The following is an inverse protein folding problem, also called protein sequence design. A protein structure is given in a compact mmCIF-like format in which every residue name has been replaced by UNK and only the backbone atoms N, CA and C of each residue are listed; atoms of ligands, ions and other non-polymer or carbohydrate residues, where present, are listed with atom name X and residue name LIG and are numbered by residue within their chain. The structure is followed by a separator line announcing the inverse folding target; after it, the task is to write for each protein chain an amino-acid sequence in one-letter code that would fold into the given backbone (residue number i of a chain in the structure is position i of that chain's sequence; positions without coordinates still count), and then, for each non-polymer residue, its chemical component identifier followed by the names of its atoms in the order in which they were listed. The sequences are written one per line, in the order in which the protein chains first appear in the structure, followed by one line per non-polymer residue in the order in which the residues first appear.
data_IF_666669309555
#
_entry.id   IF_666669309555
#
_cell.length_a   1.000
_cell.length_b   1.000
_cell.length_c   1.000
_cell.angle_alpha   90.00
_cell.angle_beta   90.00
_cell.angle_gamma   90.00
#
_symmetry.space_group_name_H-M   'P 1'
#
loop_
_entity.id
_entity.type
_entity.pdbx_description
1 polymer ?
#
# COMPACT_ATOMS: atom_id res chain seq x y z
N UNK A 1 17.56 -48.52 31.29
CA UNK A 1 17.63 -47.29 31.46
C UNK A 1 16.71 -46.78 30.43
N UNK A 2 15.76 -45.96 30.58
CA UNK A 2 14.64 -45.43 29.91
C UNK A 2 15.19 -44.17 28.98
N UNK A 3 15.07 -44.22 27.83
CA UNK A 3 15.58 -43.51 26.60
C UNK A 3 14.34 -42.65 26.59
N UNK A 4 13.92 -41.20 26.89
CA UNK A 4 13.51 -40.06 27.45
C UNK A 4 13.87 -39.42 25.41
N UNK A 5 12.92 -40.05 24.66
CA UNK A 5 12.70 -39.68 23.62
C UNK A 5 12.15 -38.23 23.26
N UNK A 6 12.95 -36.80 22.95
CA UNK A 6 12.59 -35.71 22.88
C UNK A 6 11.99 -35.87 21.26
N UNK A 7 10.96 -35.06 21.17
CA UNK A 7 9.94 -34.86 20.26
C UNK A 7 9.67 -33.53 19.93
N UNK A 8 8.93 -33.57 19.11
CA UNK A 8 8.59 -31.78 18.71
C UNK A 8 7.52 -31.63 19.11
N UNK A 9 7.36 -30.55 19.89
CA UNK A 9 6.45 -29.70 20.99
C UNK A 9 5.36 -29.58 20.04
N UNK A 10 5.21 -28.66 18.73
CA UNK A 10 3.70 -28.95 18.25
C UNK A 10 3.16 -30.01 17.37
N UNK A 11 4.42 -30.95 17.03
CA UNK A 11 3.90 -31.78 15.61
C UNK A 11 3.95 -33.05 16.04
N UNK A 12 5.07 -33.79 17.46
CA UNK A 12 5.42 -35.21 17.91
C UNK A 12 6.35 -35.12 17.16
N UNK A 13 7.10 -34.87 15.85
CA UNK A 13 7.88 -35.23 14.98
C UNK A 13 9.09 -35.70 15.88
N UNK A 14 9.93 -36.93 15.38
CA UNK A 14 11.26 -37.18 15.84
C UNK A 14 11.89 -36.53 15.36
N UNK A 15 12.27 -36.40 13.92
CA UNK A 15 12.90 -36.03 13.34
C UNK A 15 13.68 -34.08 13.28
N UNK A 16 15.02 -34.69 12.65
CA UNK A 16 15.08 -33.05 12.53
C UNK A 16 14.85 -31.86 13.80
N UNK A 17 15.05 -32.32 14.69
CA UNK A 17 14.65 -31.45 16.23
C UNK A 17 15.80 -30.29 16.11
N UNK A 18 15.15 -29.29 16.46
CA UNK A 18 16.20 -27.63 17.08
C UNK A 18 15.97 -27.96 18.72
N UNK A 19 16.51 -27.04 19.47
CA UNK A 19 15.98 -27.24 20.97
C UNK A 19 16.14 -25.54 20.87
N UNK A 20 15.38 -25.21 21.18
CA UNK A 20 14.80 -23.49 21.94
C UNK A 20 16.00 -22.63 22.90
N UNK A 21 17.31 -21.94 22.81
CA UNK A 21 17.81 -21.62 24.24
C UNK A 21 17.12 -21.00 25.17
N UNK A 22 15.91 -20.64 25.09
CA UNK A 22 15.42 -19.83 25.96
C UNK A 22 14.51 -20.73 26.92
N UNK A 23 13.88 -21.79 26.21
CA UNK A 23 12.51 -22.69 27.78
C UNK A 23 13.44 -24.12 26.84
N UNK A 24 14.20 -24.56 26.39
CA UNK A 24 14.80 -25.90 25.75
C UNK A 24 14.08 -26.95 25.54
N UNK A 25 12.45 -26.53 24.83
CA UNK A 25 11.64 -27.37 24.25
C UNK A 25 12.62 -27.69 22.68
N UNK A 26 12.12 -28.79 22.34
CA UNK A 26 12.10 -29.20 20.54
C UNK A 26 10.97 -28.86 19.90
N UNK A 27 12.08 -28.64 18.54
CA UNK A 27 10.78 -27.99 17.28
C UNK A 27 11.49 -29.02 16.11
N UNK A 28 10.63 -29.10 14.87
CA UNK A 28 11.26 -29.66 14.08
C UNK A 28 11.55 -28.23 12.44
N UNK A 29 10.80 -27.13 12.91
CA UNK A 29 10.95 -26.37 11.96
C UNK A 29 10.22 -24.92 12.24
N UNK A 30 10.08 -24.11 11.52
CA UNK A 30 9.92 -22.57 11.63
C UNK A 30 8.35 -22.97 11.97
N UNK A 31 7.67 -23.06 11.82
CA UNK A 31 6.47 -23.37 11.72
C UNK A 31 5.78 -23.93 13.35
N UNK A 32 6.51 -25.14 13.42
CA UNK A 32 6.65 -25.23 14.97
C UNK A 32 7.14 -24.42 16.22
N UNK A 33 8.18 -23.71 15.73
CA UNK A 33 8.76 -22.66 16.42
C UNK A 33 7.52 -21.66 17.08
N UNK A 34 6.98 -21.34 15.97
CA UNK A 34 6.14 -20.06 15.87
C UNK A 34 4.36 -20.67 16.17
N UNK A 35 4.55 -22.17 16.49
CA UNK A 35 3.35 -22.80 17.23
C UNK A 35 2.60 -21.65 18.40
N UNK A 36 1.55 -22.08 18.77
CA UNK A 36 0.58 -21.58 19.63
C UNK A 36 1.89 -22.03 20.85
N UNK A 37 1.84 -23.42 20.82
CA UNK A 37 2.48 -24.19 22.00
C UNK A 37 4.06 -23.70 22.53
N UNK A 38 4.57 -22.81 21.64
CA UNK A 38 5.85 -21.98 21.74
C UNK A 38 5.83 -20.29 21.45
N UNK A 39 4.63 -19.76 21.54
CA UNK A 39 4.28 -18.42 21.17
C UNK A 39 5.05 -17.40 21.97
N UNK A 40 4.88 -17.48 23.47
CA UNK A 40 5.99 -16.57 24.21
C UNK A 40 7.57 -16.60 24.03
N UNK A 41 8.21 -17.90 23.66
CA UNK A 41 8.88 -17.59 23.02
C UNK A 41 9.45 -17.11 21.84
N UNK A 42 8.98 -17.24 20.96
CA UNK A 42 8.77 -16.66 19.10
C UNK A 42 8.40 -15.56 19.35
N UNK A 43 7.20 -14.86 20.33
CA UNK A 43 7.00 -13.47 20.16
C UNK A 43 8.03 -12.64 20.81
N UNK A 44 8.81 -13.09 21.96
CA UNK A 44 9.47 -12.24 22.70
C UNK A 44 10.92 -12.22 21.51
N UNK A 45 11.34 -13.22 21.45
CA UNK A 45 12.58 -13.10 20.61
C UNK A 45 11.96 -12.19 19.12
N UNK A 46 10.87 -12.03 18.91
CA UNK A 46 10.65 -10.78 17.50
C UNK A 46 10.36 -9.44 17.87
N UNK A 47 9.66 -9.33 19.12
CA UNK A 47 9.76 -8.39 19.90
C UNK A 47 11.53 -7.33 20.10
N UNK A 48 12.12 -8.26 20.77
CA UNK A 48 13.72 -7.76 21.14
C UNK A 48 14.43 -7.39 19.63
N UNK A 49 14.35 -8.58 18.36
CA UNK A 49 14.57 -8.13 17.01
C UNK A 49 14.25 -6.96 16.88
N UNK A 50 12.86 -6.49 16.48
CA UNK A 50 12.35 -5.13 16.37
C UNK A 50 12.96 -4.11 17.08
N UNK A 51 12.76 -4.51 18.53
CA UNK A 51 13.21 -3.02 19.47
C UNK A 51 14.67 -2.77 19.15
N UNK A 52 15.22 -4.09 18.83
CA UNK A 52 17.31 -3.51 18.65
C UNK A 52 17.24 -2.89 17.03
N UNK A 53 16.40 -3.42 16.12
CA UNK A 53 16.47 -2.63 14.76
C UNK A 53 16.38 -1.31 14.72
N UNK A 54 15.06 -1.20 15.93
CA UNK A 54 14.42 0.50 15.94
C UNK A 54 15.28 1.28 16.79
N UNK A 55 15.88 0.84 18.14
CA UNK A 55 17.09 1.59 18.45
C UNK A 55 18.08 2.23 17.25
N UNK A 56 18.90 0.53 16.78
CA UNK A 56 20.18 0.79 15.64
C UNK A 56 19.27 1.94 14.73
N UNK A 57 18.02 2.19 14.17
CA UNK A 57 17.45 3.12 13.45
C UNK A 57 17.69 4.60 13.59
N UNK A 58 17.20 4.51 15.37
CA UNK A 58 17.10 5.58 16.23
C UNK A 58 17.95 6.33 16.45
N UNK A 59 18.99 5.77 16.21
CA UNK A 59 20.70 6.67 17.23
C UNK A 59 21.23 7.53 15.58
N UNK A 60 20.28 6.70 14.26
CA UNK A 60 20.93 7.61 13.01
C UNK A 60 19.75 8.61 12.58
N UNK A 61 18.32 8.66 13.32
CA UNK A 61 17.59 9.86 12.80
C UNK A 61 16.86 10.43 14.24
N UNK A 62 17.79 11.67 14.41
CA UNK A 62 17.26 13.05 15.64
C UNK A 62 16.01 12.07 15.93
N UNK A 63 15.60 12.75 17.65
CA UNK A 63 14.88 12.96 18.40
C UNK A 63 13.53 13.44 16.89
N UNK A 64 12.37 12.67 17.22
CA UNK A 64 11.17 13.38 16.31
C UNK A 64 11.15 14.54 17.31
N UNK A 65 11.34 15.87 16.28
CA UNK A 65 10.80 16.99 16.34
C UNK A 65 9.58 17.27 16.93
N UNK A 66 9.24 17.99 18.53
CA UNK A 66 8.39 18.19 18.47
C UNK A 66 7.01 19.02 17.50
N UNK A 67 6.08 19.10 17.74
CA UNK A 67 5.02 19.70 16.82
C UNK A 67 5.61 21.43 17.16
N UNK A 68 6.11 21.91 18.11
CA UNK A 68 6.20 22.82 18.86
C UNK A 68 7.60 23.43 18.35
N UNK A 69 8.29 22.61 18.28
CA UNK A 69 10.04 23.34 17.52
C UNK A 69 9.36 23.25 15.98
N UNK A 70 8.45 22.72 15.53
CA UNK A 70 8.20 22.68 13.93
C UNK A 70 7.64 24.15 13.87
N UNK A 71 6.38 24.13 14.81
CA UNK A 71 5.88 25.45 14.56
C UNK A 71 6.17 26.74 14.71
N UNK A 72 7.14 26.66 15.68
CA UNK A 72 8.41 27.78 15.64
C UNK A 72 9.73 28.18 14.98
N UNK A 73 10.20 27.63 14.25
CA UNK A 73 10.83 27.41 13.03
C UNK A 73 10.39 28.10 11.92
N UNK A 74 8.76 27.64 11.44
CA UNK A 74 8.54 28.27 10.06
C UNK A 74 7.82 29.58 10.61
N UNK A 75 7.20 29.80 12.10
CA UNK A 75 6.44 31.10 12.72
C UNK A 75 7.47 32.38 12.67
N UNK A 76 8.95 32.21 12.66
CA UNK A 76 10.09 33.45 12.89
C UNK A 76 10.00 34.10 11.40
N UNK A 77 9.72 33.45 10.38
CA UNK A 77 10.17 34.17 8.63
C UNK A 77 8.44 34.66 8.53
N UNK A 78 8.29 36.16 8.37
CA UNK A 78 7.46 36.83 7.45
C UNK A 78 5.87 36.75 8.15
N UNK A 79 5.64 37.79 9.42
CA UNK A 79 4.48 37.81 9.88
C UNK A 79 5.11 39.52 10.58
N UNK A 80 5.19 40.07 9.83
CA UNK A 80 5.08 41.52 10.56
C UNK A 80 3.59 42.19 10.46
N UNK A 81 3.16 41.74 12.33
CA UNK A 81 1.85 42.10 12.42
C UNK A 81 2.19 44.18 13.12
N UNK A 82 2.10 44.47 12.19
CA UNK A 82 1.70 45.62 12.51
C UNK A 82 0.94 46.06 11.44
N UNK A 83 -0.30 45.60 11.86
CA UNK A 83 -1.76 46.51 10.69
C UNK A 83 -2.73 46.52 11.95
N UNK A 84 -2.86 47.70 12.49
CA UNK A 84 -4.59 47.88 13.44
C UNK A 84 -5.85 47.28 12.23
N UNK A 85 -6.42 46.57 13.07
CA UNK A 85 -7.96 46.27 12.53
C UNK A 85 -8.66 47.33 12.72
N UNK A 86 -9.12 48.04 11.83
CA UNK A 86 -10.72 48.98 11.29
C UNK A 86 -11.38 48.52 10.59
N UNK A 87 -12.31 47.46 10.44
CA UNK A 87 -13.27 47.40 9.84
C UNK A 87 -13.50 47.05 8.35
N UNK A 88 -13.44 46.36 7.61
CA UNK A 88 -14.99 46.36 6.79
C UNK A 88 -15.12 44.80 5.98
N UNK A 89 -16.03 44.46 5.45
CA UNK A 89 -16.86 43.24 5.05
C UNK A 89 -15.55 42.49 3.66
N UNK A 90 -15.94 41.18 4.13
CA UNK A 90 -15.76 40.50 2.48
C UNK A 90 -14.41 39.79 1.75
N UNK A 91 -13.85 38.73 2.19
CA UNK A 91 -12.90 38.21 1.77
C UNK A 91 -13.16 36.81 2.77
N UNK A 92 -14.26 36.24 2.64
CA UNK A 92 -14.14 34.59 2.69
C UNK A 92 -13.23 34.48 0.96
N UNK A 93 -11.81 33.79 2.01
CA UNK A 93 -11.37 33.30 0.98
C UNK A 93 -11.70 31.78 0.42
N UNK A 94 -12.54 31.95 -0.61
CA UNK A 94 -12.97 30.63 -1.37
C UNK A 94 -11.64 30.18 -1.85
N UNK A 95 -11.33 29.04 -1.68
CA UNK A 95 -10.58 27.93 -2.18
C UNK A 95 -10.68 26.86 -3.29
N UNK A 96 -11.63 27.33 -3.89
CA UNK A 96 -12.10 26.05 -4.78
C UNK A 96 -11.85 27.58 -6.64
N UNK A 97 -10.54 28.30 -6.31
CA UNK A 97 -10.26 28.99 -7.90
C UNK A 97 -8.97 28.30 -7.63
N UNK A 98 -8.67 27.26 -8.44
CA UNK A 98 -8.04 26.92 -9.64
C UNK A 98 -7.60 25.27 -9.71
N UNK A 99 -8.86 25.16 -11.09
CA UNK A 99 -8.39 23.69 -11.71
C UNK A 99 -7.49 23.40 -11.94
N UNK A 100 -6.52 22.71 -11.11
CA UNK A 100 -5.10 22.61 -11.09
C UNK A 100 -5.13 20.82 -11.86
N UNK A 101 -5.92 20.73 -13.22
CA UNK A 101 -6.30 19.39 -13.87
C UNK A 101 -3.97 19.11 -13.83
N UNK A 102 -3.13 20.04 -13.86
CA UNK A 102 -2.22 19.47 -13.47
C UNK A 102 -1.93 18.73 -12.55
N UNK A 103 -2.21 18.80 -11.35
CA UNK A 103 -2.20 17.75 -10.42
C UNK A 103 -2.67 16.76 -10.73
N UNK A 104 -3.42 16.40 -11.06
CA UNK A 104 -4.59 15.40 -11.17
C UNK A 104 -3.68 14.24 -12.23
N UNK A 105 -3.51 15.01 -13.26
CA UNK A 105 -3.11 14.24 -14.17
C UNK A 105 -1.22 13.73 -14.07
N UNK A 106 -0.64 14.35 -13.12
CA UNK A 106 0.59 14.37 -12.71
C UNK A 106 0.28 12.65 -11.76
N UNK A 107 -0.71 12.40 -10.70
CA UNK A 107 -1.05 11.67 -9.75
C UNK A 107 -1.14 10.39 -10.86
N UNK A 108 -2.12 10.84 -12.00
CA UNK A 108 -2.73 9.82 -12.66
C UNK A 108 -1.75 9.02 -13.34
N UNK A 109 -0.94 10.06 -13.88
CA UNK A 109 0.75 9.45 -14.83
C UNK A 109 1.18 8.54 -13.98
N UNK A 110 1.67 8.83 -12.51
CA UNK A 110 2.35 8.31 -11.13
C UNK A 110 1.55 7.02 -11.53
N UNK A 111 -0.18 7.32 -10.98
CA UNK A 111 -0.23 6.08 -10.68
C UNK A 111 -0.54 4.91 -11.63
N UNK A 112 -0.28 5.08 -13.39
CA UNK A 112 -0.75 4.67 -14.30
C UNK A 112 1.20 3.91 -13.92
N UNK A 113 2.33 4.60 -14.05
CA UNK A 113 3.63 4.31 -14.16
C UNK A 113 3.80 3.29 -12.90
N UNK A 114 3.21 3.21 -11.96
CA UNK A 114 3.73 1.99 -10.72
C UNK A 114 2.38 1.28 -10.98
N UNK A 115 1.31 1.19 -11.77
CA UNK A 115 0.79 -0.04 -12.10
C UNK A 115 1.16 -0.76 -13.12
N UNK A 116 2.01 -0.20 -14.29
CA UNK A 116 2.91 -0.63 -15.13
C UNK A 116 4.34 -1.40 -14.72
N UNK A 117 4.45 -1.06 -13.79
CA UNK A 117 5.74 -1.54 -13.19
C UNK A 117 5.68 -2.22 -12.31
N UNK A 118 4.41 -2.74 -11.69
CA UNK A 118 4.04 -3.39 -10.79
C UNK A 118 4.22 -5.09 -10.99
N UNK A 119 4.78 -5.71 -11.11
CA UNK A 119 4.85 -7.54 -11.22
C UNK A 119 3.44 -7.69 -11.05
N UNK A 120 2.97 -8.87 -11.80
CA UNK A 120 1.78 -9.61 -12.20
C UNK A 120 1.66 -9.98 -10.74
N UNK A 121 2.72 -10.69 -10.24
CA UNK A 121 2.20 -11.10 -9.13
C UNK A 121 1.81 -10.37 -8.11
N UNK A 122 2.31 -9.34 -7.69
CA UNK A 122 2.21 -7.87 -7.04
C UNK A 122 0.97 -7.48 -6.63
N UNK A 123 0.41 -7.63 -7.79
CA UNK A 123 -1.07 -7.52 -8.35
C UNK A 123 -2.21 -8.26 -8.23
N UNK A 124 -1.77 -9.50 -8.12
CA UNK A 124 -2.34 -10.62 -7.70
C UNK A 124 -2.50 -10.81 -6.09
N UNK A 125 -0.97 -10.24 -5.94
CA UNK A 125 -1.24 -10.12 -4.09
C UNK A 125 -2.45 -9.79 -3.39
N UNK A 126 -2.00 -8.26 -4.22
CA UNK A 126 -2.72 -7.14 -3.66
C UNK A 126 -4.53 -7.26 -3.84
N UNK A 127 -5.00 -7.68 -4.92
CA UNK A 127 -6.19 -8.25 -4.79
C UNK A 127 -6.63 -9.04 -3.93
N UNK A 128 -5.86 -10.21 -3.52
CA UNK A 128 -6.01 -11.20 -2.60
C UNK A 128 -6.22 -11.04 -1.20
N UNK A 129 -5.11 -9.95 -1.14
CA UNK A 129 -5.31 -8.95 0.25
C UNK A 129 -6.68 -8.14 0.28
N UNK A 130 -7.16 -7.57 -0.16
CA UNK A 130 -8.77 -7.20 -0.76
C UNK A 130 -9.58 -8.02 -0.50
N UNK A 131 -9.17 -9.47 -0.83
CA UNK A 131 -10.08 -10.52 -1.19
C UNK A 131 -11.21 -10.36 -2.26
N UNK A 132 -10.60 -9.98 -3.50
CA UNK A 132 -11.08 -9.80 -4.63
C UNK A 132 -10.09 -10.69 -5.44
N UNK A 133 -11.01 -11.50 -5.93
CA UNK A 133 -10.13 -12.75 -6.97
C UNK A 133 -9.63 -12.56 -8.00
N UNK A 134 -8.61 -12.82 -8.44
CA UNK A 134 -7.75 -13.09 -9.77
C UNK A 134 -8.95 -13.28 -11.29
N UNK A 135 -10.03 -13.76 -11.18
CA UNK A 135 -10.65 -14.11 -12.13
C UNK A 135 -11.36 -13.21 -12.61
N UNK A 136 -11.82 -13.62 -13.97
CA UNK A 136 -12.39 -12.33 -14.44
C UNK A 136 -13.85 -12.15 -13.81
N UNK A 137 -14.65 -12.94 -13.52
CA UNK A 137 -15.84 -12.70 -13.01
C UNK A 137 -15.85 -12.64 -11.82
N UNK A 138 -15.04 -12.87 -10.65
CA UNK A 138 -14.70 -11.83 -9.07
C UNK A 138 -14.54 -10.24 -9.38
N UNK A 139 -13.26 -10.05 -10.57
CA UNK A 139 -12.75 -8.58 -10.45
C UNK A 139 -14.45 -7.99 -10.92
N UNK A 140 -14.48 -8.54 -12.26
CA UNK A 140 -16.19 -8.13 -12.60
C UNK A 140 -17.12 -7.70 -11.84
N UNK A 141 -17.29 -8.67 -10.75
CA UNK A 141 -18.50 -8.70 -9.69
C UNK A 141 -18.02 -7.53 -8.55
N UNK A 142 -16.82 -7.02 -8.63
CA UNK A 142 -16.67 -6.54 -6.91
C UNK A 142 -16.89 -5.01 -7.45
N UNK A 143 -16.99 -4.56 -8.78
CA UNK A 143 -17.39 -3.32 -9.07
C UNK A 143 -18.77 -2.48 -8.88
N UNK A 144 -19.06 -1.66 -8.74
CA UNK A 144 -20.33 -1.45 -9.00
C UNK A 144 -21.26 -1.25 -10.14
N UNK A 145 -22.37 -1.15 -9.88
CA UNK A 145 -23.51 -1.69 -11.22
C UNK A 145 -23.29 -0.59 -12.19
N UNK A 146 -23.10 1.03 -11.99
CA UNK A 146 -22.99 2.30 -12.88
C UNK A 146 -21.17 1.71 -13.35
N UNK A 147 -19.96 1.35 -13.20
CA UNK A 147 -18.81 0.88 -13.05
C UNK A 147 -19.02 -0.11 -14.22
N UNK A 148 -19.79 -1.13 -13.75
CA UNK A 148 -20.03 -2.49 -14.76
C UNK A 148 -20.41 -2.25 -16.25
N UNK A 149 -21.37 -1.25 -15.99
CA UNK A 149 -21.90 -0.51 -17.43
C UNK A 149 -20.73 0.46 -18.51
N UNK A 150 -20.09 1.42 -17.39
CA UNK A 150 -18.83 1.79 -17.81
C UNK A 150 -17.90 1.51 -18.45
N UNK A 151 -17.45 0.17 -18.03
CA UNK A 151 -16.53 -1.09 -18.49
C UNK A 151 -17.39 -1.52 -19.83
N UNK A 152 -18.44 -2.30 -20.05
CA UNK A 152 -19.06 -3.11 -20.62
C UNK A 152 -19.19 -1.77 -22.06
N UNK A 153 -19.64 -0.49 -21.67
CA UNK A 153 -19.25 0.63 -22.91
C UNK A 153 -18.42 0.93 -23.62
N UNK A 154 -17.12 0.66 -22.72
CA UNK A 154 -15.88 0.42 -23.34
C UNK A 154 -15.45 -0.27 -23.81
N UNK A 155 -15.55 -1.44 -23.21
CA UNK A 155 -15.31 -3.09 -24.52
C UNK A 155 -16.01 -2.90 -25.45
N UNK A 156 -16.93 -2.74 -25.72
CA UNK A 156 -17.91 -2.32 -26.82
C UNK A 156 -17.22 -1.60 -28.26
N UNK A 157 -16.88 -0.49 -27.32
CA UNK A 157 -16.31 0.55 -28.44
C UNK A 157 -14.74 -0.31 -28.80
N UNK A 158 -14.21 -0.68 -27.98
CA UNK A 158 -12.32 -1.61 -28.58
C UNK A 158 -12.66 -2.11 -29.27
N UNK A 159 -13.84 -3.20 -29.10
CA UNK A 159 -14.36 -4.23 -30.55
C UNK A 159 -14.77 -3.53 -31.61
N UNK A 160 -15.51 -2.46 -31.52
CA UNK A 160 -15.66 -1.82 -32.82
C UNK A 160 -14.73 -0.99 -33.43
N UNK A 161 -13.82 -0.74 -32.86
CA UNK A 161 -12.48 -0.07 -33.46
C UNK A 161 -11.60 -1.15 -33.88
N UNK A 162 -11.22 -2.40 -33.15
CA UNK A 162 -10.58 -3.40 -33.90
C UNK A 162 -11.19 -4.05 -34.33
N UNK A 163 -12.78 -4.52 -34.78
CA UNK A 163 -13.19 -4.56 -36.28
C UNK A 163 -13.51 -3.45 -37.18
N UNK A 164 -12.61 -2.55 -36.80
CA UNK A 164 -12.42 -1.05 -38.05
C UNK A 164 -13.95 -0.39 -38.45
N UNK A 165 -14.80 -0.90 -37.42
CA UNK A 165 -16.33 -0.25 -37.27
C UNK A 165 -16.43 0.83 -37.42
N UNK A 166 -15.15 1.86 -37.34
CA UNK A 166 -15.16 3.20 -36.72
C UNK A 166 -14.60 3.90 -37.61
N UNK A 167 -13.71 3.48 -38.97
CA UNK A 167 -13.21 3.65 -39.86
C UNK A 167 -14.28 4.18 -40.89
N UNK A 168 -15.12 5.41 -40.99
CA UNK A 168 -15.74 5.40 -42.19
C UNK A 168 -15.08 5.30 -43.66
N UNK A 169 -15.12 4.76 -44.44
CA UNK A 169 -14.87 4.68 -45.94
C UNK A 169 -15.43 6.09 -46.66
N UNK A 170 -16.48 6.77 -46.04
CA UNK A 170 -16.29 8.31 -46.37
C UNK A 170 -15.87 9.34 -45.85
N UNK A 171 -14.96 9.18 -44.90
CA UNK A 171 -13.93 9.94 -44.50
C UNK A 171 -12.88 10.50 -45.54
N UNK A 172 -13.21 11.43 -46.06
CA UNK A 172 -12.16 12.47 -46.65
C UNK A 172 -10.71 12.78 -46.19
N UNK A 173 -9.84 11.74 -47.01
CA UNK A 173 -8.40 12.33 -47.19
C UNK A 173 -8.25 13.78 -47.32
N UNK A 174 -7.98 14.58 -45.56
CA UNK A 174 -6.92 15.66 -46.01
C UNK A 174 -6.19 16.04 -46.07
N UNK A 175 -6.18 16.27 -47.34
CA UNK A 175 -4.58 16.35 -47.94
C UNK A 175 -3.63 17.62 -47.07
N UNK A 176 -2.76 16.96 -47.13
CA UNK A 176 -1.51 18.32 -46.09
C UNK A 176 -1.41 19.35 -47.33
N UNK A 177 -1.55 20.51 -46.84
CA UNK A 177 -0.97 21.37 -47.20
C UNK A 177 0.34 22.17 -47.69
#
# INVERSE_FOLDING_TARGET
MQEERISCLACGSLDSLNICPRCALAYCCVKCYRSEEHRECSESFYRECVEQELRRRGDAQNSPRSFEEFMNEEGAEDFSADMECEGTSDQIMDSDDENDDSYLDKIKDGCISEYQSAEERELDRQLTLLGIGTDNESLLSSLTDPEKKSFSLFYDKLLAQEAGLDRSVFAKKQEPK
#
